data_IF_792302104469
#
_entry.id   IF_792302104469
#
_cell.length_a   1.000
_cell.length_b   1.000
_cell.length_c   1.000
_cell.angle_alpha   90.00
_cell.angle_beta   90.00
_cell.angle_gamma   90.00
#
_symmetry.space_group_name_H-M   'P 1'
#
loop_
_entity.id
_entity.type
_entity.pdbx_description
1 polymer ?
#
# COMPACT_ATOMS: atom_id res chain seq x y z
N UNK A 1 11.96 -9.54 11.60
CA UNK A 1 12.21 -9.69 12.74
C UNK A 1 10.62 -9.45 13.09
N UNK A 2 10.37 -9.98 14.38
CA UNK A 2 9.09 -10.15 15.15
C UNK A 2 8.99 -8.56 15.67
N UNK A 3 8.20 -8.06 15.56
CA UNK A 3 7.67 -6.79 16.27
C UNK A 3 8.29 -6.36 17.47
N UNK A 4 8.05 -7.10 18.53
CA UNK A 4 8.50 -7.07 19.75
C UNK A 4 10.20 -7.37 20.32
N UNK A 5 11.05 -8.27 18.89
CA UNK A 5 11.99 -8.37 19.53
C UNK A 5 12.85 -7.06 18.49
N UNK A 6 12.61 -6.51 17.48
CA UNK A 6 12.92 -5.30 17.76
C UNK A 6 12.81 -4.08 18.47
N UNK A 7 11.27 -4.04 19.58
CA UNK A 7 11.37 -2.87 20.30
C UNK A 7 12.00 -3.05 21.08
N UNK A 8 13.00 -4.33 21.69
CA UNK A 8 13.39 -4.75 22.91
C UNK A 8 15.20 -4.44 22.13
N UNK A 9 15.42 -4.64 21.05
CA UNK A 9 16.65 -4.38 20.46
C UNK A 9 16.87 -2.82 20.57
N UNK A 10 15.48 -2.36 19.85
CA UNK A 10 15.76 -0.53 19.99
C UNK A 10 15.72 0.17 21.13
N UNK A 11 15.57 -0.70 22.61
CA UNK A 11 15.20 0.04 23.40
C UNK A 11 16.75 -0.12 23.97
N UNK A 12 17.40 -1.41 23.70
CA UNK A 12 18.75 -1.63 24.01
C UNK A 12 19.45 -0.45 23.30
N UNK A 13 19.35 -0.31 21.98
CA UNK A 13 20.15 0.82 21.31
C UNK A 13 19.66 1.84 21.93
N UNK A 14 18.75 2.16 22.11
CA UNK A 14 18.35 3.98 22.79
C UNK A 14 19.49 3.97 23.99
N UNK A 15 19.27 2.89 24.67
CA UNK A 15 20.21 2.78 26.19
C UNK A 15 21.28 2.52 25.73
N UNK A 16 22.34 2.66 24.80
CA UNK A 16 23.26 2.64 24.44
C UNK A 16 23.72 4.41 23.68
N UNK A 17 23.06 5.35 23.81
CA UNK A 17 23.36 6.68 24.26
C UNK A 17 23.75 7.01 22.37
N UNK A 18 23.26 5.86 21.63
CA UNK A 18 23.30 6.57 20.23
C UNK A 18 22.32 7.38 19.54
N UNK A 19 22.73 8.38 18.87
CA UNK A 19 22.33 9.29 17.92
C UNK A 19 20.70 8.64 17.20
N UNK A 20 19.35 8.39 17.77
CA UNK A 20 18.25 7.44 17.28
C UNK A 20 17.68 8.71 16.85
N UNK A 21 17.51 8.07 14.94
CA UNK A 21 16.24 9.16 14.20
C UNK A 21 15.57 7.91 13.77
N UNK A 22 14.32 8.76 12.59
CA UNK A 22 13.54 7.49 12.19
C UNK A 22 13.67 6.85 11.05
N UNK A 23 14.86 7.61 10.60
CA UNK A 23 15.33 7.57 9.44
C UNK A 23 16.38 6.09 9.20
N UNK A 24 17.15 6.39 10.62
CA UNK A 24 18.41 5.62 11.44
C UNK A 24 17.51 4.13 11.52
N UNK A 25 16.64 4.37 12.44
CA UNK A 25 15.38 3.16 12.85
C UNK A 25 14.85 2.52 11.45
N UNK A 26 14.23 2.80 10.87
CA UNK A 26 14.09 2.76 9.42
C UNK A 26 15.12 1.67 8.62
N UNK A 27 16.23 2.27 8.24
CA UNK A 27 17.09 1.98 8.00
C UNK A 27 18.05 0.88 8.67
N UNK A 28 17.91 0.53 9.85
CA UNK A 28 18.31 -0.48 10.59
C UNK A 28 17.53 -1.72 11.08
N UNK A 29 16.30 -2.07 10.82
CA UNK A 29 15.27 -2.76 10.63
C UNK A 29 14.52 -2.82 9.91
N UNK A 30 15.03 -2.56 9.00
CA UNK A 30 13.85 -2.50 7.13
C UNK A 30 12.07 -2.41 7.44
N UNK A 31 12.08 -1.51 8.08
CA UNK A 31 10.72 -0.64 8.34
C UNK A 31 10.21 0.81 7.42
N UNK A 32 9.48 0.82 7.05
CA UNK A 32 9.13 2.58 6.76
C UNK A 32 8.91 3.57 7.88
N UNK A 33 9.15 4.55 7.64
CA UNK A 33 9.73 5.72 8.47
C UNK A 33 8.17 5.68 9.24
N UNK A 34 6.95 5.55 8.99
CA UNK A 34 5.78 5.95 9.70
C UNK A 34 5.75 4.58 10.81
N UNK A 35 6.06 3.30 10.44
CA UNK A 35 6.21 2.02 11.88
C UNK A 35 7.14 2.54 12.51
N UNK A 36 8.33 3.48 11.79
CA UNK A 36 9.63 3.49 12.48
C UNK A 36 9.20 4.61 13.93
N UNK A 37 8.13 5.62 13.20
CA UNK A 37 7.66 6.51 13.83
C UNK A 37 6.81 6.29 14.96
N UNK A 38 6.40 5.35 14.80
CA UNK A 38 5.54 4.78 15.84
C UNK A 38 5.67 3.88 17.22
N UNK A 39 6.76 2.96 16.36
CA UNK A 39 7.59 2.02 17.64
C UNK A 39 8.29 2.99 18.05
N UNK A 40 8.77 4.19 17.74
CA UNK A 40 10.00 5.03 18.81
C UNK A 40 9.55 5.91 19.91
N UNK A 41 7.70 6.33 19.29
CA UNK A 41 7.06 6.78 20.48
C UNK A 41 6.61 6.00 21.59
N UNK A 42 6.13 4.49 20.95
CA UNK A 42 6.27 3.60 21.71
C UNK A 42 7.12 2.96 22.93
N UNK A 43 8.27 3.45 22.57
CA UNK A 43 9.21 2.78 23.41
C UNK A 43 9.54 4.09 24.56
N UNK A 44 8.78 5.20 24.17
CA UNK A 44 9.32 6.55 24.93
C UNK A 44 10.39 7.34 24.25
N UNK A 45 10.90 7.42 23.17
CA UNK A 45 11.98 7.98 22.52
C UNK A 45 11.52 9.42 22.61
N UNK A 46 12.21 10.44 22.73
CA UNK A 46 11.61 12.16 22.27
C UNK A 46 12.16 11.99 21.25
N UNK A 47 11.33 12.43 20.09
CA UNK A 47 11.67 12.26 18.67
C UNK A 47 11.22 14.02 18.42
N UNK A 48 12.43 14.74 17.66
CA UNK A 48 12.41 16.13 17.00
C UNK A 48 11.18 16.36 16.69
N UNK A 49 10.93 17.47 16.84
CA UNK A 49 9.77 18.31 15.88
C UNK A 49 9.57 17.91 14.13
N UNK A 50 10.56 17.48 13.91
CA UNK A 50 11.33 17.74 12.03
C UNK A 50 10.61 15.78 12.06
N UNK A 51 10.49 15.21 13.22
CA UNK A 51 9.74 13.61 12.57
C UNK A 51 8.58 13.66 12.59
N UNK A 52 7.50 15.16 13.64
CA UNK A 52 5.83 14.98 13.38
C UNK A 52 5.61 14.71 11.84
N UNK A 53 6.53 14.94 10.64
CA UNK A 53 6.06 14.71 9.15
C UNK A 53 5.27 13.21 9.19
N UNK A 54 6.43 12.09 10.16
CA UNK A 54 5.91 10.92 10.25
C UNK A 54 4.95 10.49 11.06
N UNK A 55 4.26 11.12 11.61
CA UNK A 55 3.18 10.40 12.68
C UNK A 55 1.63 10.75 12.23
N UNK A 56 1.40 11.46 10.75
CA UNK A 56 0.43 11.35 10.38
C UNK A 56 0.62 10.15 9.02
N UNK A 57 0.13 8.81 8.94
CA UNK A 57 0.29 8.27 8.05
C UNK A 57 -0.51 8.30 6.81
N UNK A 58 -0.45 8.89 5.55
CA UNK A 58 -1.56 9.02 4.36
C UNK A 58 -2.08 7.05 4.45
N UNK A 59 -3.76 7.48 4.02
CA UNK A 59 -4.78 6.70 4.11
C UNK A 59 -3.94 5.54 3.06
N UNK A 60 -3.98 4.12 3.44
CA UNK A 60 -3.15 3.20 2.70
C UNK A 60 -3.89 3.08 1.45
N UNK A 61 -3.20 4.05 0.69
CA UNK A 61 -4.02 3.70 -0.83
C UNK A 61 -3.40 2.43 -1.48
N UNK A 62 -4.62 1.52 -1.83
CA UNK A 62 -4.65 0.45 -2.10
C UNK A 62 -3.46 0.25 -3.77
N UNK A 63 -2.25 0.08 -3.47
CA UNK A 63 -1.34 -0.11 -4.78
C UNK A 63 -2.26 -0.93 -5.51
N UNK A 64 -2.42 -0.05 -7.09
CA UNK A 64 -3.23 -1.10 -7.85
C UNK A 64 -2.07 -1.27 -8.51
N UNK A 65 -2.12 -3.28 -7.90
CA UNK A 65 -0.79 -4.48 -8.92
C UNK A 65 -0.81 -3.70 -10.26
N UNK A 66 0.67 -3.38 -9.91
CA UNK A 66 0.60 -3.23 -11.85
C UNK A 66 0.26 -4.66 -12.09
N UNK A 67 -1.11 -5.02 -12.89
CA UNK A 67 -1.17 -6.25 -13.05
C UNK A 67 -0.18 -6.70 -14.51
N UNK A 68 1.32 -7.55 -13.61
CA UNK A 68 2.18 -7.73 -14.68
C UNK A 68 1.23 -9.02 -15.74
N UNK A 69 0.84 -8.97 -16.48
CA UNK A 69 0.14 -9.52 -17.94
C UNK A 69 0.45 -11.01 -18.21
N UNK A 70 0.36 -11.82 -17.05
CA UNK A 70 0.28 -13.34 -16.79
C UNK A 70 -0.97 -13.87 -16.10
N UNK A 71 -1.57 -13.02 -15.84
CA UNK A 71 -3.22 -13.70 -14.88
C UNK A 71 -4.13 -13.40 -15.23
N UNK A 72 -4.91 -14.70 -16.54
CA UNK A 72 -6.07 -13.83 -16.47
C UNK A 72 -6.91 -14.40 -15.52
N UNK A 73 -7.31 -14.08 -14.83
CA UNK A 73 -8.22 -13.52 -13.67
C UNK A 73 -9.54 -13.98 -13.74
N UNK A 74 -9.76 -15.32 -14.26
CA UNK A 74 -11.19 -15.74 -14.11
C UNK A 74 -12.19 -15.62 -12.51
N UNK A 75 -12.46 -14.79 -12.76
CA UNK A 75 -14.00 -14.41 -11.28
C UNK A 75 -13.95 -12.75 -11.27
N UNK A 76 -14.11 -11.98 -11.62
CA UNK A 76 -14.18 -10.40 -11.70
C UNK A 76 -14.80 -9.87 -12.75
N UNK A 77 -16.18 -9.90 -13.51
CA UNK A 77 -15.80 -9.04 -14.44
C UNK A 77 -15.55 -7.61 -14.43
N UNK A 78 -14.49 -7.30 -14.86
CA UNK A 78 -14.19 -6.04 -14.69
C UNK A 78 -14.68 -5.15 -15.54
N UNK A 79 -15.35 -3.95 -14.77
CA UNK A 79 -16.10 -2.40 -15.56
C UNK A 79 -15.31 -1.60 -16.15
N UNK A 80 -14.98 -1.56 -16.91
CA UNK A 80 -14.62 -0.37 -17.59
C UNK A 80 -15.26 0.77 -18.16
N UNK A 81 -15.37 1.85 -18.29
CA UNK A 81 -15.71 3.11 -18.61
C UNK A 81 -15.38 3.42 -20.13
N UNK A 82 -15.98 2.98 -21.09
CA UNK A 82 -15.53 3.71 -22.33
C UNK A 82 -16.34 5.32 -23.06
N UNK A 83 -15.45 6.07 -22.92
CA UNK A 83 -15.91 7.40 -22.87
C UNK A 83 -17.53 7.59 -21.79
N UNK A 84 -18.62 7.83 -22.16
CA UNK A 84 -19.55 7.63 -20.97
C UNK A 84 -20.49 6.19 -20.86
N UNK A 85 -19.97 5.36 -21.42
CA UNK A 85 -21.01 3.73 -21.38
C UNK A 85 -20.24 2.62 -20.44
N UNK A 86 -21.10 2.30 -19.46
CA UNK A 86 -20.05 1.25 -19.03
C UNK A 86 -20.41 -0.16 -19.70
N UNK A 87 -18.85 -0.82 -19.79
CA UNK A 87 -18.88 -2.13 -20.38
C UNK A 87 -18.72 -2.95 -19.29
N UNK A 88 -19.20 -4.16 -19.25
CA UNK A 88 -19.23 -5.65 -18.67
C UNK A 88 -17.73 -6.21 -19.49
N UNK A 89 -16.62 -6.14 -19.11
CA UNK A 89 -15.31 -6.73 -20.22
C UNK A 89 -15.30 -8.74 -20.29
N UNK A 90 -15.97 -9.50 -21.26
CA UNK A 90 -15.79 -10.39 -21.22
C UNK A 90 -14.30 -11.08 -21.54
N UNK A 91 -13.42 -10.03 -22.48
CA UNK A 91 -11.92 -10.62 -22.21
C UNK A 91 -11.05 -9.29 -22.85
N UNK A 92 -10.11 -9.60 -22.92
CA UNK A 92 -9.02 -8.61 -23.32
C UNK A 92 -8.36 -9.30 -25.03
N UNK A 93 -8.38 -8.49 -25.91
CA UNK A 93 -7.22 -8.48 -27.15
C UNK A 93 -5.99 -8.89 -26.92
N UNK A 94 -5.05 -9.47 -27.81
CA UNK A 94 -3.74 -9.66 -27.23
C UNK A 94 -2.97 -8.51 -26.88
N UNK A 95 -3.32 -7.09 -27.48
CA UNK A 95 -2.56 -6.09 -27.51
C UNK A 95 -3.14 -5.19 -26.24
N UNK A 96 -4.53 -5.73 -25.63
CA UNK A 96 -5.20 -5.47 -23.89
C UNK A 96 -6.21 -4.68 -24.45
N UNK A 97 -6.76 -4.62 -25.22
CA UNK A 97 -7.87 -3.72 -25.67
C UNK A 97 -9.01 -5.00 -24.92
N UNK A 98 -10.12 -4.19 -24.08
CA UNK A 98 -10.73 -4.15 -23.45
C UNK A 98 -12.21 -5.24 -24.27
N UNK A 99 -12.41 -6.03 -24.16
CA UNK A 99 -14.31 -6.15 -25.12
C UNK A 99 -15.13 -6.84 -24.36
N UNK A 100 -16.40 -6.67 -24.95
CA UNK A 100 -17.37 -7.25 -24.12
C UNK A 100 -18.95 -6.51 -23.85
N UNK A 101 -19.51 -6.70 -23.68
CA UNK A 101 -21.49 -6.09 -23.69
C UNK A 101 -21.26 -4.60 -23.06
N UNK A 102 -21.90 -3.65 -23.42
CA UNK A 102 -22.58 -2.39 -22.76
C UNK A 102 -23.50 -2.86 -21.83
N UNK A 103 -23.92 -1.98 -20.89
CA UNK A 103 -24.39 -2.00 -19.49
C UNK A 103 -26.20 -1.63 -20.35
N UNK A 104 -26.05 -0.56 -20.96
CA UNK A 104 -27.32 -0.26 -21.57
C UNK A 104 -27.86 -0.87 -22.99
N UNK A 105 -27.26 -2.36 -23.29
CA UNK A 105 -27.63 -3.46 -23.92
C UNK A 105 -27.93 -4.63 -23.31
N UNK A 106 -27.75 -4.78 -22.08
CA UNK A 106 -28.20 -5.82 -21.47
C UNK A 106 -29.45 -5.31 -20.79
N UNK A 107 -29.56 -3.84 -20.68
CA UNK A 107 -31.04 -3.54 -19.61
C UNK A 107 -32.41 -3.42 -20.64
N UNK A 108 -32.10 -3.64 -22.29
CA UNK A 108 -33.14 -3.57 -23.20
C UNK A 108 -33.92 -4.92 -23.55
N UNK A 109 -33.53 -6.12 -22.98
CA UNK A 109 -34.24 -7.45 -22.73
C UNK A 109 -35.38 -7.20 -22.33
N UNK A 110 -36.97 -6.97 -22.92
CA UNK A 110 -38.21 -7.53 -21.62
C UNK A 110 -38.13 -8.42 -21.38
#
# INVERSE_FOLDING_TARGET
MRKLARLDSARQWVRSGAQVTVRAYAKRYGVDHYTAHDELTAIGFPLPASAEKWAQRPPSVPRKRRRRADEVDDAVPDRVWVSDRRMFVVGYTPGGTPFGCYEDEITDFP
#
